data_IF_857902218083
#
_entry.id   IF_857902218083
#
_cell.length_a   1.000
_cell.length_b   1.000
_cell.length_c   1.000
_cell.angle_alpha   90.00
_cell.angle_beta   90.00
_cell.angle_gamma   90.00
#
_symmetry.space_group_name_H-M   'P 1'
#
loop_
_entity.id
_entity.type
_entity.pdbx_description
1 polymer ?
#
# COMPACT_ATOMS: atom_id res chain seq x y z
N UNK A 1 17.85 -3.09 -4.50
CA UNK A 1 17.18 -2.29 -5.57
C UNK A 1 15.89 -3.20 -5.12
N UNK A 2 15.14 -2.50 -3.97
CA UNK A 2 14.04 -3.85 -4.13
C UNK A 2 12.46 -3.39 -4.83
N UNK A 3 12.70 -3.74 -5.83
CA UNK A 3 11.35 -3.43 -6.81
C UNK A 3 10.28 -3.85 -6.57
N UNK A 4 8.93 -3.35 -6.16
CA UNK A 4 8.01 -3.68 -5.82
C UNK A 4 6.89 -4.31 -7.17
N UNK A 5 6.23 -5.34 -7.29
CA UNK A 5 6.17 -6.08 -7.59
C UNK A 5 4.05 -5.23 -8.59
N UNK A 6 4.00 -4.94 -9.24
CA UNK A 6 3.08 -4.49 -9.81
C UNK A 6 1.63 -5.74 -10.09
N UNK A 7 1.03 -5.61 -8.96
CA UNK A 7 -0.20 -6.67 -8.58
C UNK A 7 -1.25 -7.09 -10.19
N UNK A 8 -1.10 -6.11 -11.15
CA UNK A 8 -2.11 -6.17 -12.32
C UNK A 8 -1.11 -6.15 -13.51
N UNK A 9 -0.22 -5.80 -13.54
CA UNK A 9 1.02 -6.33 -14.83
C UNK A 9 2.06 -7.33 -14.61
N UNK A 10 2.73 -7.64 -13.18
CA UNK A 10 3.50 -8.34 -12.68
C UNK A 10 4.93 -7.92 -12.70
N UNK A 11 5.10 -6.60 -13.20
CA UNK A 11 6.03 -6.26 -13.33
C UNK A 11 7.04 -5.53 -12.00
N UNK A 12 8.12 -5.02 -11.97
CA UNK A 12 8.73 -4.60 -11.24
C UNK A 12 8.47 -3.04 -11.56
N UNK A 13 8.66 -2.71 -10.25
CA UNK A 13 8.33 -0.72 -10.35
C UNK A 13 8.98 -0.22 -8.88
N UNK A 14 9.45 0.79 -9.23
CA UNK A 14 10.03 1.99 -8.29
C UNK A 14 8.95 2.50 -7.55
N UNK A 15 9.20 2.41 -6.22
CA UNK A 15 8.02 3.49 -5.46
C UNK A 15 7.29 4.88 -5.67
N UNK A 16 8.45 4.96 -6.91
CA UNK A 16 8.03 6.59 -7.29
C UNK A 16 6.52 6.33 -8.32
N UNK A 17 7.00 5.19 -8.55
CA UNK A 17 6.04 4.59 -9.97
C UNK A 17 4.67 3.84 -9.31
N UNK A 18 4.50 4.19 -8.43
CA UNK A 18 3.92 2.87 -7.79
C UNK A 18 2.33 3.89 -7.16
N UNK A 19 1.58 3.29 -7.40
CA UNK A 19 0.17 3.53 -6.53
C UNK A 19 -0.76 2.61 -5.58
N UNK A 20 -0.90 3.08 -4.02
CA UNK A 20 -1.70 2.05 -3.43
C UNK A 20 -3.02 2.65 -3.55
N UNK A 21 -4.12 1.41 -3.95
CA UNK A 21 -5.09 2.09 -4.08
C UNK A 21 -6.10 0.71 -3.19
N UNK A 22 -7.34 1.37 -2.86
CA UNK A 22 -8.70 -0.03 -2.19
C UNK A 22 -9.75 0.63 -2.99
N UNK A 23 -10.88 -0.30 -2.75
CA UNK A 23 -12.31 0.24 -2.57
C UNK A 23 -12.83 0.44 -1.30
N UNK A 24 -13.34 1.78 -1.39
CA UNK A 24 -14.13 2.25 0.24
C UNK A 24 -15.72 2.31 -0.52
N UNK A 25 -16.25 1.69 0.05
CA UNK A 25 -17.56 1.46 -0.27
C UNK A 25 -18.28 0.59 0.68
N UNK A 26 -20.14 1.36 1.41
CA UNK A 26 -20.79 0.55 1.95
C UNK A 26 -19.92 -0.02 3.55
N UNK A 27 -19.18 0.69 3.83
CA UNK A 27 -18.82 0.69 5.15
C UNK A 27 -17.26 -0.56 5.60
N UNK A 28 -17.08 -0.44 4.12
CA UNK A 28 -16.25 -2.15 4.19
C UNK A 28 -14.86 -1.26 3.18
N UNK A 29 -13.22 -1.53 3.67
CA UNK A 29 -12.39 -0.79 2.82
C UNK A 29 -11.93 -2.32 2.15
N UNK A 30 -11.90 -2.52 1.14
CA UNK A 30 -11.56 -3.96 0.44
C UNK A 30 -10.51 -3.70 -0.63
N UNK A 31 -10.19 -4.63 -1.62
CA UNK A 31 -9.06 -4.77 -2.86
C UNK A 31 -7.61 -3.94 -2.46
N UNK A 32 -7.37 -3.73 -1.46
CA UNK A 32 -6.08 -3.30 -1.41
C UNK A 32 -5.14 -3.84 -2.41
N UNK A 33 -4.67 -3.14 -3.15
CA UNK A 33 -3.42 -3.34 -4.13
C UNK A 33 -2.51 -2.49 -4.44
N UNK A 34 -0.79 -2.69 -4.90
CA UNK A 34 -0.10 -1.96 -5.09
C UNK A 34 -0.28 -1.94 -6.60
N UNK A 35 -0.32 -1.03 -7.61
CA UNK A 35 -0.26 -1.08 -9.13
C UNK A 35 0.36 -0.01 -9.70
N UNK A 36 1.42 0.04 -10.72
CA UNK A 36 1.08 1.26 -11.41
C UNK A 36 0.09 2.18 -11.84
N UNK A 37 0.26 3.36 -11.71
CA UNK A 37 -0.67 4.60 -12.25
C UNK A 37 -2.20 4.50 -12.80
N UNK A 38 -1.79 3.85 -13.95
CA UNK A 38 -1.63 3.57 -14.81
C UNK A 38 -2.98 1.77 -15.16
N UNK A 39 -2.37 1.26 -14.07
CA UNK A 39 -2.94 -0.15 -14.08
C UNK A 39 -3.86 -0.55 -12.39
N UNK A 40 -4.73 0.59 -12.46
CA UNK A 40 -5.71 1.08 -10.73
C UNK A 40 -6.48 0.06 -11.60
N UNK A 41 -7.34 -0.54 -10.47
CA UNK A 41 -8.18 -1.21 -10.79
C UNK A 41 -9.69 -0.39 -10.92
N UNK A 42 -10.47 -1.17 -12.06
CA UNK A 42 -11.51 -0.41 -11.92
C UNK A 42 -12.24 -0.37 -10.99
N UNK A 43 -13.37 0.61 -10.17
CA UNK A 43 -13.99 0.89 -8.66
C UNK A 43 -13.11 0.92 -7.66
N UNK A 44 -11.95 0.90 -7.74
CA UNK A 44 -10.85 1.82 -7.06
C UNK A 44 -11.21 3.21 -6.95
N UNK A 45 -11.97 3.30 -5.89
CA UNK A 45 -11.98 5.33 -5.45
C UNK A 45 -11.32 5.60 -4.33
N UNK A 46 -10.33 4.93 -4.15
CA UNK A 46 -9.29 5.43 -2.90
C UNK A 46 -7.80 5.21 -3.15
N UNK A 47 -7.05 5.89 -2.50
CA UNK A 47 -5.33 5.72 -3.15
C UNK A 47 -4.42 6.93 -2.75
N UNK A 48 -3.33 6.22 -2.56
CA UNK A 48 -2.06 7.25 -2.35
C UNK A 48 -0.66 6.55 -3.10
N UNK A 49 0.21 7.69 -3.31
CA UNK A 49 1.52 7.30 -3.80
C UNK A 49 2.17 6.44 -2.74
N UNK A 50 2.74 5.23 -3.53
CA UNK A 50 3.79 4.17 -2.85
C UNK A 50 4.79 5.32 -2.23
N UNK A 51 5.08 6.10 -2.59
CA UNK A 51 6.82 6.62 -2.59
C UNK A 51 5.94 7.03 -0.59
N UNK A 52 4.69 7.75 -0.77
CA UNK A 52 4.58 9.04 0.48
C UNK A 52 3.73 7.43 1.65
N UNK A 53 3.62 6.39 1.37
CA UNK A 53 3.51 5.13 2.54
C UNK A 53 4.45 4.68 2.55
N UNK A 54 5.31 4.68 1.96
CA UNK A 54 6.75 3.55 2.05
C UNK A 54 7.70 4.43 2.60
N UNK A 55 7.48 5.18 3.47
CA UNK A 55 8.55 5.74 4.82
C UNK A 55 7.77 5.61 5.98
N UNK A 56 8.37 5.63 6.87
CA UNK A 56 8.41 5.46 8.20
C UNK A 56 7.51 6.39 8.69
N UNK A 57 7.24 7.66 8.76
CA UNK A 57 6.04 8.29 9.22
C UNK A 57 4.90 8.29 7.85
N UNK A 58 4.67 8.03 6.87
CA UNK A 58 4.16 7.81 5.79
C UNK A 58 2.97 6.46 6.05
N UNK A 59 3.68 5.25 6.36
CA UNK A 59 3.20 4.27 7.18
C UNK A 59 2.57 4.04 8.01
N UNK A 60 3.29 5.00 9.03
CA UNK A 60 2.11 4.86 10.33
C UNK A 60 1.03 5.78 10.63
N UNK A 61 1.25 6.89 9.34
CA UNK A 61 0.34 7.55 8.51
C UNK A 61 -0.91 7.25 8.34
N UNK A 62 -0.42 6.19 7.28
CA UNK A 62 -1.71 4.89 7.16
C UNK A 62 -2.10 3.75 7.69
N UNK A 63 -1.58 3.45 8.64
CA UNK A 63 -2.11 2.78 9.88
C UNK A 63 -3.18 2.94 10.91
N UNK A 64 -2.87 4.10 10.83
CA UNK A 64 -3.41 5.11 11.74
C UNK A 64 -4.90 5.62 11.07
N UNK A 65 -4.59 5.84 9.61
CA UNK A 65 -5.80 6.08 8.47
C UNK A 65 -6.66 4.76 8.62
N UNK A 66 -6.03 3.66 8.97
CA UNK A 66 -6.85 1.95 8.99
C UNK A 66 -7.45 1.96 10.38
N UNK A 67 -6.89 2.03 11.56
CA UNK A 67 -7.69 2.40 12.69
C UNK A 67 -8.92 3.45 12.62
N UNK A 68 -8.39 4.77 12.65
CA UNK A 68 -9.28 5.50 12.56
C UNK A 68 -10.77 5.09 11.86
N UNK A 69 -10.51 4.18 10.58
CA UNK A 69 -12.01 3.83 9.88
C UNK A 69 -12.35 2.42 10.61
N UNK A 70 -11.35 1.54 10.65
CA UNK A 70 -11.80 0.76 12.04
C UNK A 70 -12.90 1.10 12.65
N UNK A 71 -12.18 2.23 13.62
CA UNK A 71 -12.74 2.90 14.65
C UNK A 71 -14.20 3.59 15.01
N UNK A 72 -14.44 3.76 13.11
CA UNK A 72 -15.48 4.06 12.52
C UNK A 72 -16.79 3.00 11.99
N UNK A 73 -16.63 1.96 12.35
CA UNK A 73 -17.16 0.57 12.24
C UNK A 73 -16.72 0.22 10.58
N UNK A 74 -15.54 0.92 9.98
CA UNK A 74 -15.54 -0.26 8.73
C UNK A 74 -14.84 -1.52 9.01
N UNK A 75 -15.48 -2.21 8.31
CA UNK A 75 -14.54 -3.43 8.38
C UNK A 75 -13.58 -3.55 7.08
N UNK A 76 -12.13 -4.12 7.54
CA UNK A 76 -11.09 -3.98 6.47
C UNK A 76 -10.95 -5.35 6.33
N UNK A 77 -10.91 -5.66 4.36
CA UNK A 77 -10.44 -6.84 3.95
C UNK A 77 -9.15 -7.83 4.46
N UNK A 78 -9.23 -9.11 3.74
CA UNK A 78 -7.97 -9.68 3.55
C UNK A 78 -6.54 -9.03 2.86
N UNK A 79 -6.87 -8.44 2.04
CA UNK A 79 -6.51 -8.02 1.07
C UNK A 79 -5.35 -6.84 1.25
N UNK A 80 -5.82 -6.40 2.08
CA UNK A 80 -4.87 -5.38 3.31
C UNK A 80 -3.80 -5.75 3.54
N UNK A 81 -3.68 -7.44 4.38
CA UNK A 81 -2.83 -8.04 4.61
C UNK A 81 -1.37 -8.19 3.69
N UNK A 82 -1.59 -8.57 2.62
CA UNK A 82 -0.92 -8.77 1.53
C UNK A 82 0.28 -7.67 0.70
N UNK A 83 -0.75 -6.55 1.21
CA UNK A 83 -0.55 -4.82 0.86
C UNK A 83 0.44 -4.63 1.98
N UNK A 84 0.36 -4.59 3.47
CA UNK A 84 1.26 -4.07 4.16
C UNK A 84 2.06 -4.98 4.18
N UNK A 85 2.57 -6.81 4.10
CA UNK A 85 3.12 -7.38 4.03
C UNK A 85 4.73 -6.85 3.09
N UNK A 86 4.53 -6.75 1.66
CA UNK A 86 5.03 -5.74 0.60
C UNK A 86 5.73 -4.36 1.06
N UNK A 87 4.67 -3.47 1.49
CA UNK A 87 5.07 -2.62 2.29
C UNK A 87 6.46 -2.39 3.12
N UNK A 88 5.74 -3.55 4.35
CA UNK A 88 6.94 -3.55 5.48
C UNK A 88 7.92 -4.41 4.82
N UNK A 89 8.03 -4.87 3.94
CA UNK A 89 9.66 -5.98 3.45
C UNK A 89 10.16 -4.25 2.31
N UNK A 90 9.69 -3.90 2.07
CA UNK A 90 10.56 -3.11 1.26
C UNK A 90 11.01 -1.83 2.28
N UNK A 91 10.10 -1.07 3.37
CA UNK A 91 10.94 -0.31 4.03
C UNK A 91 11.67 -1.18 5.07
N UNK A 92 11.49 -2.53 4.93
CA UNK A 92 12.69 -3.03 6.22
C UNK A 92 14.00 -3.44 5.30
N UNK A 93 14.22 -3.21 4.27
CA UNK A 93 15.42 -3.76 3.50
C UNK A 93 15.79 -2.35 3.18
N UNK A 94 15.09 -1.13 2.85
CA UNK A 94 15.50 -0.03 3.05
C UNK A 94 16.37 0.48 4.45
N UNK A 95 15.50 -0.05 5.31
CA UNK A 95 16.63 0.10 6.80
C UNK A 95 17.78 0.03 6.73
N UNK A 96 18.03 -1.65 6.32
CA UNK A 96 18.67 -2.41 6.39
C UNK A 96 19.95 -1.79 5.52
N UNK A 97 19.71 -1.38 4.29
CA UNK A 97 20.53 -0.84 2.90
C UNK A 97 21.23 0.42 3.76
N UNK A 98 20.12 1.29 4.75
CA UNK A 98 21.08 2.65 5.08
C UNK A 98 21.85 2.55 6.22
N UNK A 99 21.55 1.54 7.02
CA UNK A 99 22.25 0.87 8.30
C UNK A 99 23.71 0.37 7.72
N UNK A 100 23.46 -0.53 6.48
CA UNK A 100 24.97 -0.72 6.36
C UNK A 100 25.49 -2.36 6.61
N UNK A 101 24.60 -3.43 6.69
CA UNK A 101 24.69 -4.63 7.12
C UNK A 101 24.80 -5.29 5.69
#
# INVERSE_FOLDING_TARGET
MDNLICAACGREMSIYEGVLSWRRDGGVLSGFTITHRDDIPAGHNAFREVFRVASVNGYMAFVQYLLTRWGEGYVLDHSLRCTMEQLSEHIHERLVHLLGE
#
